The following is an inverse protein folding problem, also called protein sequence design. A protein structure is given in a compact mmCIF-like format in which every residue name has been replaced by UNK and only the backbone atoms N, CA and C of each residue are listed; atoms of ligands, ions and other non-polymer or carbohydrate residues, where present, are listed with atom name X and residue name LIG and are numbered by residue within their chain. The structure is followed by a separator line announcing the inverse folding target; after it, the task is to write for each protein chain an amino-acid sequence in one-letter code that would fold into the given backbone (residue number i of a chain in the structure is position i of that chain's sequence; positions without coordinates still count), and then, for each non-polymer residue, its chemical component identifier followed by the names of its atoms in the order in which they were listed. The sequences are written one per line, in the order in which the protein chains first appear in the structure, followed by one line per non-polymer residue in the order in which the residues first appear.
data_IF_424625230816
#
_entry.id   IF_424625230816
#
_cell.length_a   1.000
_cell.length_b   1.000
_cell.length_c   1.000
_cell.angle_alpha   90.00
_cell.angle_beta   90.00
_cell.angle_gamma   90.00
#
_symmetry.space_group_name_H-M   'P 1'
#
loop_
_entity.id
_entity.type
_entity.pdbx_description
1 polymer ?
#
# COMPACT_ATOMS: atom_id res chain seq x y z
N UNK A 1 -61.30 -9.03 -39.95
CA UNK A 1 -61.60 -7.80 -39.17
C UNK A 1 -61.94 -7.92 -37.70
N UNK A 2 -60.73 -7.33 -36.96
CA UNK A 2 -60.81 -6.75 -35.65
C UNK A 2 -59.38 -6.51 -35.26
N UNK A 3 -58.75 -5.51 -34.83
CA UNK A 3 -57.52 -4.51 -34.71
C UNK A 3 -57.12 -4.86 -33.40
N UNK A 4 -55.57 -4.97 -33.32
CA UNK A 4 -55.12 -5.06 -31.85
C UNK A 4 -53.75 -5.67 -31.54
N UNK A 5 -52.43 -5.25 -31.37
CA UNK A 5 -51.60 -4.13 -31.21
C UNK A 5 -50.33 -4.16 -31.26
N UNK A 6 -49.65 -3.70 -31.39
CA UNK A 6 -48.41 -3.73 -31.39
C UNK A 6 -48.17 -3.05 -30.24
N UNK A 7 -47.27 -3.34 -29.21
CA UNK A 7 -46.82 -3.02 -28.07
C UNK A 7 -45.76 -4.09 -27.21
N UNK A 8 -44.11 -4.08 -27.81
CA UNK A 8 -43.40 -4.63 -25.97
C UNK A 8 -42.08 -4.29 -27.07
N UNK A 9 -41.84 -2.89 -27.42
CA UNK A 9 -40.19 -2.53 -27.86
C UNK A 9 -39.94 -1.56 -26.90
N UNK A 10 -40.03 -1.23 -25.59
CA UNK A 10 -39.63 -0.33 -25.28
C UNK A 10 -38.98 -0.22 -23.68
N UNK A 11 -38.09 -1.39 -23.13
CA UNK A 11 -38.02 -1.83 -22.37
C UNK A 11 -36.21 -1.68 -21.53
N UNK A 12 -35.49 -1.31 -21.94
CA UNK A 12 -34.32 -1.57 -22.00
C UNK A 12 -33.33 0.31 -22.22
N UNK A 13 -33.79 1.13 -21.98
CA UNK A 13 -33.55 2.23 -22.37
C UNK A 13 -33.05 3.13 -20.72
N UNK A 14 -33.54 2.47 -19.31
CA UNK A 14 -33.25 3.59 -18.48
C UNK A 14 -32.61 3.03 -16.54
N UNK A 15 -31.43 1.84 -17.20
CA UNK A 15 -30.36 1.69 -16.42
C UNK A 15 -29.90 3.03 -16.86
N UNK A 16 -29.32 3.40 -15.23
CA UNK A 16 -28.61 4.45 -14.86
C UNK A 16 -27.45 3.88 -15.27
N UNK A 17 -26.73 5.12 -16.11
CA UNK A 17 -25.13 4.76 -16.14
C UNK A 17 -24.45 5.28 -14.82
N UNK A 18 -24.46 4.65 -13.59
CA UNK A 18 -23.49 4.49 -12.49
C UNK A 18 -22.01 5.03 -13.08
N UNK A 19 -21.81 5.83 -12.87
CA UNK A 19 -20.61 6.51 -12.97
C UNK A 19 -19.28 4.83 -12.89
N UNK A 20 -18.25 4.44 -13.33
CA UNK A 20 -17.84 3.60 -13.21
C UNK A 20 -16.76 4.36 -12.38
N UNK A 21 -16.81 3.21 -11.21
CA UNK A 21 -15.76 3.53 -9.84
C UNK A 21 -14.45 4.29 -10.70
N UNK A 22 -13.86 5.36 -10.37
CA UNK A 22 -12.58 6.22 -11.28
C UNK A 22 -11.18 4.85 -10.28
N UNK A 23 -10.65 4.39 -11.23
CA UNK A 23 -9.66 3.98 -10.49
C UNK A 23 -8.98 4.70 -10.06
N UNK A 24 -8.66 4.94 -8.34
CA UNK A 24 -8.01 5.98 -7.66
C UNK A 24 -6.20 5.41 -8.20
N UNK A 25 -5.79 6.28 -9.08
CA UNK A 25 -4.29 5.61 -9.36
C UNK A 25 -3.57 6.39 -7.92
N UNK A 26 -2.99 5.11 -7.15
CA UNK A 26 -1.85 5.61 -6.10
C UNK A 26 -0.52 5.28 -6.08
N UNK A 27 0.26 6.92 -6.60
CA UNK A 27 1.33 6.09 -7.14
C UNK A 27 2.38 5.93 -5.95
N UNK A 28 3.74 5.25 -6.56
CA UNK A 28 4.55 5.09 -5.59
C UNK A 28 5.12 5.78 -4.91
N UNK A 29 5.14 6.94 -5.85
CA UNK A 29 5.77 8.53 -5.12
C UNK A 29 5.33 8.71 -3.91
N UNK A 30 3.89 8.35 -3.37
CA UNK A 30 3.67 8.56 -2.43
C UNK A 30 4.91 8.08 -1.32
N UNK A 31 5.11 6.89 -1.46
CA UNK A 31 5.91 6.37 -0.23
C UNK A 31 7.77 7.34 -0.37
N UNK A 32 8.02 7.33 -1.50
CA UNK A 32 9.16 8.34 -1.91
C UNK A 32 8.96 9.57 -1.00
N UNK A 33 8.14 10.31 -1.29
CA UNK A 33 7.86 12.02 -0.81
C UNK A 33 7.34 11.99 0.78
N UNK A 34 6.76 10.95 0.97
CA UNK A 34 6.78 10.77 2.95
C UNK A 34 7.35 9.61 3.68
N UNK A 35 8.10 9.34 3.21
CA UNK A 35 8.77 8.00 4.32
C UNK A 35 9.92 9.16 4.56
N UNK A 36 10.42 9.18 6.25
CA UNK A 36 11.53 10.28 6.42
C UNK A 36 12.08 9.55 7.20
N UNK A 37 13.42 9.96 7.63
CA UNK A 37 14.46 9.46 8.84
C UNK A 37 15.28 8.37 8.23
N UNK A 38 15.71 8.56 6.76
CA UNK A 38 15.77 7.40 6.34
C UNK A 38 16.11 7.73 4.63
N UNK A 39 17.08 7.22 3.90
CA UNK A 39 17.49 7.36 2.25
C UNK A 39 17.32 6.19 1.49
N UNK A 40 16.65 6.69 0.37
CA UNK A 40 16.25 5.55 -0.96
C UNK A 40 17.70 5.30 -1.68
N UNK A 41 17.96 3.70 -2.02
CA UNK A 41 19.00 3.42 -2.18
C UNK A 41 18.87 2.11 -3.67
N UNK A 42 19.26 2.45 -4.10
CA UNK A 42 19.39 1.74 -5.79
C UNK A 42 20.21 0.03 -5.50
N UNK A 43 19.34 -1.07 -5.31
CA UNK A 43 19.59 -2.39 -4.34
C UNK A 43 19.57 -3.10 -5.74
N UNK A 44 20.45 -3.40 -6.47
CA UNK A 44 20.40 -4.66 -7.79
C UNK A 44 19.18 -5.18 -8.26
N UNK A 45 19.06 -5.90 -8.21
CA UNK A 45 17.61 -6.67 -8.31
C UNK A 45 16.64 -6.20 -7.44
N UNK A 46 16.54 -6.10 -6.27
CA UNK A 46 15.19 -5.48 -5.37
C UNK A 46 14.86 -3.48 -6.38
N UNK A 47 15.96 -3.19 -6.92
CA UNK A 47 15.30 -1.97 -7.39
C UNK A 47 15.82 -1.24 -5.86
N UNK A 48 14.66 0.20 -5.95
CA UNK A 48 14.58 1.20 -4.93
C UNK A 48 14.45 1.01 -3.44
N UNK A 49 14.48 0.56 -2.54
CA UNK A 49 14.62 0.22 -1.71
C UNK A 49 14.88 1.62 -0.48
N UNK A 50 14.25 1.49 0.56
CA UNK A 50 14.40 2.27 1.72
C UNK A 50 14.99 1.96 2.89
N UNK A 51 16.02 2.82 3.02
CA UNK A 51 16.61 2.54 4.51
C UNK A 51 16.90 3.45 5.82
N UNK A 52 16.02 2.86 6.62
CA UNK A 52 16.16 3.54 7.97
C UNK A 52 17.24 3.98 8.10
N UNK A 53 17.40 5.72 8.72
CA UNK A 53 18.99 5.53 9.33
C UNK A 53 19.10 5.18 10.96
N UNK A 54 18.44 4.68 11.40
CA UNK A 54 18.76 3.35 12.72
C UNK A 54 19.36 1.95 12.51
N UNK A 55 18.60 1.80 10.92
CA UNK A 55 19.37 0.68 10.71
C UNK A 55 20.77 0.56 10.23
N UNK A 56 21.14 1.66 9.62
CA UNK A 56 22.85 1.82 9.28
C UNK A 56 23.47 2.22 10.99
N UNK A 57 22.91 3.07 11.62
CA UNK A 57 23.62 3.61 12.62
C UNK A 57 23.31 2.45 14.30
N UNK A 58 22.58 1.71 14.33
CA UNK A 58 22.29 0.64 15.53
C UNK A 58 22.34 -1.14 14.55
N UNK A 59 23.78 -1.35 14.46
CA UNK A 59 24.07 -2.84 14.25
C UNK A 59 22.52 -4.06 15.16
N UNK A 60 21.92 -3.88 16.17
CA UNK A 60 21.16 -4.51 16.79
C UNK A 60 19.64 -4.46 16.23
N UNK A 61 19.48 -3.24 15.47
CA UNK A 61 18.15 -2.71 15.08
C UNK A 61 17.56 -4.08 14.47
N UNK A 62 16.78 -3.91 14.06
CA UNK A 62 16.01 -4.82 13.89
C UNK A 62 14.17 -4.71 13.29
N UNK A 63 13.30 -4.71 12.30
CA UNK A 63 11.76 -4.55 11.86
C UNK A 63 11.52 -5.06 13.23
N UNK A 64 10.14 -4.57 13.32
CA UNK A 64 9.08 -5.29 14.56
C UNK A 64 9.74 -5.26 16.16
N UNK A 65 10.97 -4.72 16.54
CA UNK A 65 11.60 -4.34 17.63
C UNK A 65 11.25 -3.50 18.59
N UNK A 66 10.24 -2.63 17.89
CA UNK A 66 10.11 -0.80 18.51
C UNK A 66 8.57 -0.77 18.33
N UNK A 67 7.92 -1.02 19.08
CA UNK A 67 6.11 -1.75 19.08
C UNK A 67 5.55 -2.52 19.52
N UNK A 68 4.45 -2.36 19.22
CA UNK A 68 2.98 -4.14 19.72
C UNK A 68 2.69 -4.28 18.71
N UNK A 69 1.60 -5.53 18.91
CA UNK A 69 0.70 -5.97 18.09
C UNK A 69 -0.73 -5.44 19.08
N UNK A 70 -1.23 -5.09 18.22
CA UNK A 70 -2.33 -4.37 18.52
C UNK A 70 -3.74 -5.49 17.43
N UNK A 71 -4.65 -5.80 18.35
CA UNK A 71 -5.59 -6.55 17.81
C UNK A 71 -6.65 -5.32 17.37
N UNK A 72 -6.86 -5.25 15.79
CA UNK A 72 -7.45 -4.03 15.24
C UNK A 72 -9.07 -4.77 14.34
N UNK A 73 -9.92 -4.06 13.78
CA UNK A 73 -10.64 -4.71 13.24
C UNK A 73 -10.10 -4.78 11.36
N UNK A 74 -9.04 -4.51 11.48
CA UNK A 74 -8.04 -5.24 10.30
C UNK A 74 -7.52 -6.65 10.60
N UNK A 75 -7.64 -7.16 11.78
CA UNK A 75 -6.69 -8.09 12.45
C UNK A 75 -5.52 -7.80 13.47
N UNK A 76 -4.68 -8.86 14.16
CA UNK A 76 -3.17 -8.41 14.40
C UNK A 76 -2.89 -7.12 13.71
N UNK A 77 -2.65 -6.37 14.10
CA UNK A 77 -1.43 -5.19 13.27
C UNK A 77 -0.57 -5.21 14.38
N UNK A 78 0.90 -4.87 13.68
CA UNK A 78 1.68 -3.89 14.30
C UNK A 78 1.79 -2.70 14.50
N UNK A 79 1.92 -2.35 15.48
CA UNK A 79 1.88 -0.69 15.91
C UNK A 79 2.57 -0.26 16.68
N UNK A 80 3.92 0.39 15.17
CA UNK A 80 5.05 0.97 15.49
C UNK A 80 5.25 2.13 16.42
N UNK A 81 6.39 2.17 17.73
CA UNK A 81 6.44 3.82 17.85
C UNK A 81 7.63 4.76 16.99
N UNK A 82 8.16 4.34 15.61
CA UNK A 82 9.06 4.47 14.79
C UNK A 82 8.21 5.41 13.87
N UNK A 83 8.71 6.48 12.89
CA UNK A 83 7.90 7.78 12.46
C UNK A 83 7.45 7.10 11.25
N UNK A 84 8.54 6.09 10.73
CA UNK A 84 8.14 5.45 9.19
C UNK A 84 7.29 3.75 9.41
N UNK A 85 7.04 3.85 10.68
CA UNK A 85 6.17 2.30 10.92
C UNK A 85 5.19 2.55 9.86
N UNK A 86 3.78 3.81 10.02
CA UNK A 86 2.56 3.90 9.00
C UNK A 86 3.33 2.94 7.67
N UNK A 87 4.55 3.10 7.16
CA UNK A 87 4.70 2.34 5.79
C UNK A 87 5.47 1.01 5.85
N UNK A 88 6.57 1.07 6.38
CA UNK A 88 7.16 0.02 5.91
C UNK A 88 6.69 -1.58 6.81
N UNK A 89 5.49 -1.49 7.34
CA UNK A 89 5.32 -2.50 8.20
C UNK A 89 3.71 -3.05 7.52
N UNK A 90 3.42 -2.02 6.50
CA UNK A 90 2.02 -2.69 6.57
C UNK A 90 1.95 -2.16 4.66
N UNK A 91 3.06 -2.06 3.65
CA UNK A 91 3.08 -1.51 2.06
C UNK A 91 4.02 -2.24 1.47
N UNK A 92 4.84 -3.09 2.16
CA UNK A 92 5.92 -3.59 1.50
C UNK A 92 6.82 -4.42 2.38
N UNK A 93 7.88 -5.09 2.37
CA UNK A 93 9.09 -6.26 3.63
C UNK A 93 10.11 -5.95 3.58
N UNK A 94 10.54 -6.03 4.71
CA UNK A 94 12.10 -6.11 5.40
C UNK A 94 13.02 -6.98 4.28
N UNK A 95 14.04 -6.77 3.82
CA UNK A 95 15.34 -8.06 3.88
C UNK A 95 16.43 -7.55 4.37
N UNK A 96 17.53 -8.46 4.99
CA UNK A 96 18.59 -8.12 5.22
C UNK A 96 19.81 -8.47 4.33
N UNK A 97 20.03 -7.40 3.77
CA UNK A 97 21.43 -7.83 3.32
C UNK A 97 23.14 -7.60 3.49
N UNK A 98 24.15 -8.43 2.77
CA UNK A 98 25.18 -8.10 3.90
C UNK A 98 25.31 -6.67 3.71
N UNK A 99 26.04 -6.30 2.45
CA UNK A 99 26.49 -5.22 2.59
C UNK A 99 25.68 -3.64 2.79
N UNK A 100 24.53 -3.86 3.12
CA UNK A 100 23.06 -2.85 3.46
C UNK A 100 22.88 -2.48 4.75
N UNK A 101 23.09 -4.07 5.30
CA UNK A 101 22.13 -4.54 6.46
C UNK A 101 20.20 -4.54 6.03
N UNK A 102 19.49 -4.19 7.35
CA UNK A 102 17.84 -3.89 7.00
C UNK A 102 17.62 -2.87 5.94
N UNK A 103 16.96 -3.71 4.60
CA UNK A 103 15.86 -2.59 3.82
C UNK A 103 14.84 -2.75 3.40
N UNK A 104 13.75 -2.04 3.31
CA UNK A 104 12.54 -2.32 2.79
C UNK A 104 12.00 -2.04 1.38
#
# INVERSE_FOLDING_TARGET
MKKLLFVFAVGVLLLPFAPLAKSQEVSIDFFYNNLNGGSWIEVGNYGYCWQPDVAVSDPSWRPYSDGYWAYTDLGWTWVSYEDYGWATYHYGRWVRLADYGWIW
#
